data_IF_526686643928
#
_entry.id   IF_526686643928
#
_cell.length_a   1.000
_cell.length_b   1.000
_cell.length_c   1.000
_cell.angle_alpha   90.00
_cell.angle_beta   90.00
_cell.angle_gamma   90.00
#
_symmetry.space_group_name_H-M   'P 1'
#
loop_
_entity.id
_entity.type
_entity.pdbx_description
1 polymer ?
#
# COMPACT_ATOMS: atom_id res chain seq x y z
N UNK A 1 20.55 -4.29 -8.44
CA UNK A 1 20.30 -2.46 -8.51
C UNK A 1 20.15 -2.19 -7.13
N UNK A 2 21.08 -0.92 -6.24
CA UNK A 2 20.77 -0.80 -4.85
C UNK A 2 19.73 0.20 -4.80
N UNK A 3 19.47 0.44 -3.42
CA UNK A 3 18.25 1.82 -3.18
C UNK A 3 18.81 2.94 -3.77
N UNK A 4 20.00 3.73 -3.82
CA UNK A 4 20.57 4.93 -4.55
C UNK A 4 20.10 4.64 -5.47
N UNK A 5 20.42 4.00 -6.55
CA UNK A 5 19.76 4.33 -8.05
C UNK A 5 18.41 4.37 -7.86
N UNK A 6 17.42 3.89 -7.27
CA UNK A 6 16.83 4.22 -7.63
C UNK A 6 15.84 4.84 -6.68
N UNK A 7 16.31 5.58 -5.70
CA UNK A 7 16.38 7.06 -4.67
C UNK A 7 16.80 7.79 -5.52
N UNK A 8 17.48 8.20 -6.66
CA UNK A 8 17.84 9.14 -7.53
C UNK A 8 16.97 9.23 -8.73
N UNK A 9 16.31 8.59 -9.43
CA UNK A 9 15.57 8.60 -10.27
C UNK A 9 14.27 8.65 -9.67
N UNK A 10 13.63 8.34 -8.44
CA UNK A 10 12.68 8.69 -7.62
C UNK A 10 12.42 10.23 -7.63
N UNK A 11 13.69 10.51 -6.91
CA UNK A 11 13.88 12.54 -6.48
C UNK A 11 13.30 12.39 -7.54
N UNK A 12 14.22 12.62 -8.58
CA UNK A 12 13.36 13.68 -10.14
C UNK A 12 12.00 13.61 -10.86
N UNK A 13 12.08 11.99 -10.77
CA UNK A 13 10.75 12.17 -12.21
C UNK A 13 9.30 10.82 -10.61
N UNK A 14 9.02 10.67 -9.95
CA UNK A 14 8.77 10.06 -8.83
C UNK A 14 7.21 9.18 -9.30
N UNK A 15 6.43 9.77 -10.22
CA UNK A 15 4.98 10.05 -10.69
C UNK A 15 5.14 9.51 -12.70
N UNK A 16 6.29 9.81 -13.11
CA UNK A 16 6.87 9.40 -14.86
C UNK A 16 7.95 8.68 -14.93
N UNK A 17 8.38 7.52 -14.17
CA UNK A 17 9.91 6.68 -14.63
C UNK A 17 8.88 6.65 -15.98
N UNK A 18 9.91 5.81 -16.71
CA UNK A 18 9.67 5.34 -18.36
C UNK A 18 9.58 3.84 -18.39
N UNK A 19 9.16 3.35 -19.40
CA UNK A 19 8.35 2.08 -19.26
C UNK A 19 9.81 1.12 -19.49
N UNK A 20 10.56 1.83 -20.53
CA UNK A 20 12.29 0.75 -20.59
C UNK A 20 12.68 0.55 -19.40
N UNK A 21 12.81 1.81 -18.59
CA UNK A 21 13.57 1.81 -17.36
C UNK A 21 12.74 0.83 -16.45
N UNK A 22 11.58 0.94 -16.20
CA UNK A 22 10.45 -0.06 -15.50
C UNK A 22 11.52 -1.24 -15.52
N UNK A 23 11.01 -1.74 -16.96
CA UNK A 23 11.69 -2.94 -17.09
C UNK A 23 12.52 -3.61 -17.09
N UNK A 24 13.69 -2.45 -17.35
CA UNK A 24 15.24 -3.13 -17.10
C UNK A 24 15.19 -2.98 -15.20
N UNK A 25 15.07 -2.64 -14.52
CA UNK A 25 14.95 -2.39 -13.40
C UNK A 25 14.22 -3.45 -12.63
N UNK A 26 13.36 -4.22 -13.23
CA UNK A 26 12.15 -5.41 -13.16
C UNK A 26 13.25 -6.67 -13.45
N UNK A 27 14.12 -6.60 -14.85
CA UNK A 27 14.92 -7.77 -15.04
C UNK A 27 15.81 -8.01 -14.21
N UNK A 28 16.75 -6.73 -14.03
CA UNK A 28 18.15 -6.83 -13.15
C UNK A 28 17.54 -7.78 -11.84
N UNK A 29 16.31 -6.81 -10.93
CA UNK A 29 16.06 -7.72 -9.75
C UNK A 29 15.54 -8.86 -9.82
N UNK A 30 14.96 -9.88 -11.41
CA UNK A 30 14.44 -11.17 -10.86
C UNK A 30 15.78 -11.96 -11.20
N UNK A 31 17.01 -11.16 -12.41
CA UNK A 31 17.94 -12.22 -12.42
C UNK A 31 18.77 -11.99 -11.50
N UNK A 32 19.24 -10.98 -10.28
CA UNK A 32 19.53 -11.03 -8.88
C UNK A 32 18.64 -11.70 -7.80
N UNK A 33 17.42 -11.74 -7.91
CA UNK A 33 16.31 -12.88 -6.70
C UNK A 33 16.81 -14.11 -7.30
N UNK A 34 17.05 -14.49 -8.75
CA UNK A 34 17.23 -16.00 -8.67
C UNK A 34 18.37 -16.91 -8.94
N UNK A 35 19.27 -15.62 -8.53
CA UNK A 35 20.76 -16.30 -8.47
C UNK A 35 21.18 -15.92 -6.81
N UNK A 36 20.30 -15.06 -5.88
CA UNK A 36 20.88 -15.01 -4.23
C UNK A 36 19.89 -15.07 -3.31
N UNK A 37 18.79 -15.18 -3.97
CA UNK A 37 17.70 -15.73 -2.65
C UNK A 37 16.87 -16.95 -2.93
N UNK A 38 16.76 -17.73 -1.64
CA UNK A 38 16.45 -19.50 -1.47
C UNK A 38 15.15 -19.66 -2.60
N UNK A 39 14.48 -19.17 -2.12
CA UNK A 39 13.31 -19.37 -3.29
C UNK A 39 13.05 -19.69 -4.54
N UNK A 40 13.71 -18.15 -4.74
CA UNK A 40 13.95 -18.19 -5.97
C UNK A 40 14.67 -18.77 -7.01
N UNK A 41 16.18 -19.34 -6.51
CA UNK A 41 16.84 -19.97 -6.81
C UNK A 41 16.28 -21.55 -6.86
N UNK A 42 15.38 -22.03 -5.92
CA UNK A 42 14.96 -23.19 -6.27
C UNK A 42 13.82 -23.09 -7.56
N UNK A 43 13.10 -22.17 -7.66
CA UNK A 43 12.11 -21.69 -8.58
C UNK A 43 13.12 -21.76 -10.13
N UNK A 44 13.75 -20.82 -9.95
CA UNK A 44 14.21 -20.93 -11.32
C UNK A 44 15.36 -21.90 -11.67
N UNK A 45 16.01 -22.88 -10.75
CA UNK A 45 15.91 -24.52 -11.09
C UNK A 45 15.18 -25.18 -11.63
N UNK A 46 14.08 -24.95 -11.04
CA UNK A 46 13.00 -26.41 -11.29
C UNK A 46 11.79 -25.33 -12.67
N UNK A 47 12.14 -24.17 -12.86
CA UNK A 47 11.09 -23.85 -14.21
C UNK A 47 12.01 -23.25 -15.40
N UNK A 48 12.95 -23.24 -15.12
CA UNK A 48 14.28 -22.54 -15.75
C UNK A 48 13.42 -21.42 -17.24
N UNK A 49 13.01 -20.34 -16.23
CA UNK A 49 12.20 -19.65 -16.91
C UNK A 49 13.29 -18.55 -17.62
N UNK A 50 12.93 -18.56 -18.80
CA UNK A 50 13.73 -18.03 -19.96
C UNK A 50 13.36 -15.92 -20.17
N UNK A 51 14.05 -15.51 -18.93
CA UNK A 51 14.16 -14.21 -18.80
C UNK A 51 14.04 -13.18 -20.23
N UNK A 52 14.86 -13.53 -21.12
CA UNK A 52 14.89 -12.51 -22.20
C UNK A 52 13.48 -12.68 -23.02
N UNK A 53 12.72 -13.83 -23.25
CA UNK A 53 11.11 -13.97 -23.25
C UNK A 53 10.60 -13.50 -22.71
N UNK A 54 10.84 -13.57 -21.54
CA UNK A 54 9.53 -13.10 -20.18
C UNK A 54 9.41 -11.69 -20.56
N UNK A 55 10.83 -10.43 -20.71
CA UNK A 55 10.90 -9.13 -20.34
C UNK A 55 10.96 -8.38 -21.54
N UNK A 56 10.51 -9.48 -22.80
CA UNK A 56 10.12 -8.58 -24.67
C UNK A 56 8.54 -7.69 -24.19
N UNK A 57 8.52 -7.26 -25.51
CA UNK A 57 7.17 -6.35 -25.78
C UNK A 57 7.03 -5.11 -24.29
N UNK A 58 5.98 -4.91 -24.40
CA UNK A 58 5.48 -3.80 -23.33
C UNK A 58 4.87 -4.72 -21.61
N UNK A 59 5.03 -3.74 -20.97
CA UNK A 59 4.96 -3.98 -19.37
C UNK A 59 3.42 -4.83 -19.21
N UNK A 60 2.51 -4.86 -20.09
CA UNK A 60 1.48 -5.87 -19.54
C UNK A 60 1.93 -6.54 -19.92
N UNK A 61 2.46 -7.03 -21.08
CA UNK A 61 2.50 -8.10 -21.61
C UNK A 61 3.92 -9.17 -21.18
N UNK A 62 4.95 -8.36 -20.48
CA UNK A 62 5.52 -8.70 -18.97
C UNK A 62 5.46 -9.02 -18.13
N UNK A 63 3.97 -8.48 -17.70
CA UNK A 63 3.54 -8.43 -16.93
C UNK A 63 2.73 -10.37 -17.05
N UNK A 64 2.10 -10.03 -17.71
CA UNK A 64 1.39 -11.57 -18.11
C UNK A 64 2.29 -13.17 -18.11
N UNK A 65 3.64 -12.50 -18.92
CA UNK A 65 4.57 -13.85 -18.99
C UNK A 65 5.41 -14.14 -17.81
N UNK A 66 5.23 -12.85 -16.72
CA UNK A 66 5.61 -13.46 -15.75
C UNK A 66 4.65 -14.50 -14.64
N UNK A 67 3.03 -14.39 -14.41
CA UNK A 67 2.22 -14.76 -14.32
C UNK A 67 2.58 -16.29 -14.95
N UNK A 68 2.51 -16.41 -16.38
CA UNK A 68 2.38 -17.71 -17.20
C UNK A 68 3.33 -18.31 -16.92
N UNK A 69 4.75 -17.79 -16.66
CA UNK A 69 6.06 -18.75 -16.79
C UNK A 69 5.72 -19.84 -15.14
N UNK A 70 4.66 -19.60 -14.72
CA UNK A 70 4.41 -20.29 -12.98
C UNK A 70 5.17 -19.22 -12.31
N UNK A 71 5.28 -18.55 -12.46
CA UNK A 71 6.31 -17.77 -10.99
C UNK A 71 5.29 -16.77 -10.08
N UNK A 72 3.83 -17.28 -9.53
CA UNK A 72 3.42 -16.88 -8.69
C UNK A 72 3.75 -17.88 -7.72
N UNK A 73 3.73 -17.36 -6.20
CA UNK A 73 4.31 -17.63 -5.19
C UNK A 73 2.48 -18.49 -4.80
N UNK A 74 2.73 -19.27 -3.71
CA UNK A 74 2.27 -20.10 -2.98
C UNK A 74 2.26 -19.39 -1.89
N UNK A 75 0.61 -19.12 -0.92
CA UNK A 75 0.90 -18.57 -0.16
C UNK A 75 1.01 -19.09 1.36
N UNK A 76 0.50 -20.36 1.04
CA UNK A 76 1.07 -21.37 2.31
C UNK A 76 2.10 -21.85 2.45
N UNK A 77 2.69 -21.50 1.57
CA UNK A 77 4.56 -21.72 1.49
C UNK A 77 5.05 -20.53 1.73
N UNK A 78 4.82 -18.85 1.57
CA UNK A 78 5.06 -17.64 2.11
C UNK A 78 5.10 -17.87 3.46
N UNK A 79 3.72 -18.07 4.13
CA UNK A 79 3.47 -18.08 5.30
C UNK A 79 4.15 -18.98 6.25
N UNK A 80 4.72 -20.16 5.74
CA UNK A 80 5.53 -20.86 6.62
C UNK A 80 6.84 -20.52 6.28
N UNK A 81 7.75 -20.29 5.42
CA UNK A 81 9.03 -20.00 4.99
C UNK A 81 9.11 -18.54 4.10
N UNK A 82 8.57 -17.72 5.34
CA UNK A 82 8.43 -16.26 4.71
C UNK A 82 10.31 -15.82 4.68
N UNK A 83 11.46 -16.75 5.71
CA UNK A 83 12.84 -16.57 5.40
C UNK A 83 13.26 -16.84 4.53
N UNK A 84 13.01 -17.78 3.23
CA UNK A 84 13.42 -18.38 2.01
C UNK A 84 13.24 -17.03 1.23
N UNK A 85 12.22 -15.99 1.35
CA UNK A 85 12.52 -14.86 0.44
C UNK A 85 13.17 -13.80 0.45
N UNK A 86 13.99 -13.84 1.98
CA UNK A 86 15.18 -12.97 1.84
C UNK A 86 16.62 -13.15 1.00
N UNK A 87 17.04 -12.35 0.06
CA UNK A 87 18.37 -13.01 -0.02
C UNK A 87 19.36 -13.23 0.71
N UNK A 88 20.56 -14.51 0.20
CA UNK A 88 21.78 -14.47 0.89
C UNK A 88 22.67 -13.73 1.52
N UNK A 89 23.25 -13.25 2.70
CA UNK A 89 23.99 -12.57 2.79
C UNK A 89 23.80 -10.79 2.36
N UNK A 90 21.99 -10.57 2.11
CA UNK A 90 21.74 -8.87 1.92
C UNK A 90 22.53 -8.40 2.78
N UNK A 91 23.12 -7.16 2.72
CA UNK A 91 23.88 -5.88 3.41
C UNK A 91 22.58 -5.31 4.37
N UNK A 92 21.59 -4.83 3.71
CA UNK A 92 20.72 -4.08 4.14
C UNK A 92 19.82 -4.09 5.51
N UNK A 93 19.05 -3.10 5.73
CA UNK A 93 18.47 -3.45 7.42
C UNK A 93 17.13 -3.62 7.22
N UNK A 94 16.98 -4.89 7.12
CA UNK A 94 15.71 -5.61 7.00
C UNK A 94 14.99 -5.49 8.56
N UNK A 95 13.64 -4.83 7.94
CA UNK A 95 12.67 -5.14 9.18
C UNK A 95 11.79 -6.28 8.63
N UNK A 96 11.11 -7.26 9.76
CA UNK A 96 9.96 -7.94 9.76
C UNK A 96 8.70 -7.05 10.04
N UNK A 97 7.59 -6.89 9.34
CA UNK A 97 6.05 -6.62 9.52
C UNK A 97 5.51 -7.99 9.14
N UNK A 98 4.19 -8.03 10.71
CA UNK A 98 3.01 -9.09 10.29
C UNK A 98 1.91 -7.94 9.30
N UNK A 99 0.79 -9.07 8.62
CA UNK A 99 -0.43 -9.16 8.31
C UNK A 99 -0.95 -8.34 9.58
N UNK A 100 -2.30 -7.73 9.30
CA UNK A 100 -3.52 -7.64 10.39
C UNK A 100 -4.06 -9.30 10.42
N UNK A 101 -3.78 -10.26 9.78
CA UNK A 101 -4.11 -11.25 10.36
C UNK A 101 -5.77 -11.35 10.33
N UNK A 102 -6.30 -11.12 9.32
CA UNK A 102 -7.82 -10.79 9.98
C UNK A 102 -8.95 -12.51 9.01
N UNK A 103 -7.94 -12.83 8.40
CA UNK A 103 -8.74 -14.52 8.33
C UNK A 103 -8.25 -15.53 8.33
N UNK A 104 -6.79 -15.26 8.78
CA UNK A 104 -5.73 -16.84 8.34
C UNK A 104 -4.50 -16.45 9.61
N UNK A 105 -3.52 -17.21 9.69
CA UNK A 105 -2.19 -17.02 10.37
C UNK A 105 -1.70 -15.81 9.80
N UNK A 106 -1.20 -14.95 10.50
CA UNK A 106 -0.61 -13.43 10.07
C UNK A 106 0.42 -13.66 9.11
N UNK A 107 0.83 -13.38 7.90
CA UNK A 107 1.67 -13.33 6.93
C UNK A 107 2.55 -12.46 7.43
N UNK A 108 4.19 -13.05 7.25
CA UNK A 108 5.03 -11.68 7.51
C UNK A 108 6.00 -11.76 6.00
N UNK A 109 5.85 -9.88 5.95
CA UNK A 109 7.02 -9.73 5.37
C UNK A 109 7.97 -8.85 5.64
N UNK A 110 8.67 -8.57 4.93
CA UNK A 110 10.07 -7.77 5.39
C UNK A 110 10.36 -6.58 4.49
N UNK A 111 11.14 -5.51 4.52
CA UNK A 111 11.23 -3.76 4.26
C UNK A 111 12.45 -3.90 4.80
N UNK A 112 13.74 -3.07 3.96
CA UNK A 112 14.63 -2.59 4.31
C UNK A 112 14.45 -1.16 4.83
N UNK A 113 15.06 -0.61 5.43
CA UNK A 113 14.84 0.51 6.29
C UNK A 113 15.09 1.61 5.13
N UNK A 114 15.74 1.54 3.83
CA UNK A 114 15.66 2.19 2.86
C UNK A 114 14.35 2.64 1.90
N UNK A 115 13.64 1.49 1.73
CA UNK A 115 12.26 0.94 1.02
C UNK A 115 11.62 2.25 1.76
N UNK A 116 11.57 2.88 3.24
CA UNK A 116 10.34 3.63 3.96
C UNK A 116 10.65 4.87 2.96
N UNK A 117 12.12 5.16 2.52
CA UNK A 117 12.43 6.69 2.09
C UNK A 117 12.08 6.42 0.59
N UNK A 118 11.97 5.81 0.13
CA UNK A 118 11.81 5.32 -1.55
C UNK A 118 9.85 5.88 -1.13
N UNK A 119 9.16 4.83 -0.24
CA UNK A 119 8.16 4.88 -0.22
C UNK A 119 7.37 5.85 0.08
N UNK A 120 8.00 7.14 0.84
CA UNK A 120 7.71 8.53 1.52
C UNK A 120 7.51 9.04 0.24
N UNK A 121 8.48 9.23 -0.31
CA UNK A 121 8.87 10.17 -1.76
C UNK A 121 7.71 9.80 -3.18
N UNK A 122 7.10 8.90 -3.07
CA UNK A 122 5.89 8.33 -3.87
C UNK A 122 4.70 8.62 -3.32
N UNK A 123 4.12 8.54 -2.03
CA UNK A 123 3.36 9.12 -1.27
C UNK A 123 3.21 10.73 -1.21
N UNK A 124 4.26 11.10 -0.62
CA UNK A 124 4.26 12.77 -0.91
C UNK A 124 4.08 13.13 -2.69
N UNK A 125 5.00 12.99 -3.26
CA UNK A 125 4.88 13.12 -4.81
C UNK A 125 3.39 13.18 -5.23
N UNK A 126 2.93 11.87 -4.78
CA UNK A 126 1.22 11.66 -5.31
C UNK A 126 0.39 12.80 -4.71
N UNK A 127 0.43 13.02 -3.24
CA UNK A 127 -0.12 13.63 -2.37
C UNK A 127 -0.14 15.26 -2.36
N UNK A 128 0.99 15.39 -3.17
CA UNK A 128 1.07 17.23 -3.47
C UNK A 128 0.42 17.24 -4.74
N UNK A 129 0.58 16.17 -5.71
CA UNK A 129 0.07 16.47 -7.05
C UNK A 129 -1.32 15.97 -7.18
N UNK A 130 -2.10 15.80 -6.43
CA UNK A 130 -3.02 14.89 -6.39
C UNK A 130 -3.87 16.14 -5.74
N UNK A 131 -3.63 16.64 -4.36
CA UNK A 131 -4.10 16.78 -3.37
C UNK A 131 -3.60 18.02 -2.85
N UNK A 132 -2.42 18.42 -3.74
CA UNK A 132 -2.20 19.75 -3.37
C UNK A 132 -1.60 20.44 -2.05
N UNK A 133 -1.38 19.06 -1.12
CA UNK A 133 -0.53 19.20 -0.05
C UNK A 133 0.44 20.39 0.03
N UNK A 134 1.58 20.39 -0.89
CA UNK A 134 2.49 21.50 -0.81
C UNK A 134 2.05 22.89 -0.82
N UNK A 135 1.14 23.06 -0.86
CA UNK A 135 0.05 24.26 -0.86
C UNK A 135 -0.64 24.45 0.29
N UNK A 136 -0.97 23.76 1.25
CA UNK A 136 -1.45 23.47 2.06
C UNK A 136 -0.72 23.79 3.27
N UNK A 137 0.28 23.10 3.37
CA UNK A 137 1.57 23.06 4.63
C UNK A 137 2.75 23.35 4.47
N UNK A 138 3.23 24.26 4.75
CA UNK A 138 4.86 24.80 4.71
C UNK A 138 5.45 25.01 5.67
N UNK A 139 6.62 25.54 6.45
CA UNK A 139 7.17 26.33 7.17
C UNK A 139 6.55 26.97 8.41
N UNK A 140 5.29 27.75 7.94
CA UNK A 140 5.02 28.32 8.42
C UNK A 140 3.54 27.60 9.07
N UNK A 141 2.69 27.08 8.47
CA UNK A 141 1.50 26.46 8.20
C UNK A 141 2.24 24.66 8.36
N UNK A 142 2.32 24.12 9.47
CA UNK A 142 2.96 22.33 9.38
C UNK A 142 1.70 21.85 9.46
N UNK A 143 2.06 20.26 9.13
CA UNK A 143 1.18 19.06 9.08
C UNK A 143 0.69 19.28 10.88
N UNK A 144 0.33 19.29 11.20
CA UNK A 144 0.03 18.57 12.74
C UNK A 144 -1.47 17.67 12.87
N UNK A 145 -0.41 16.21 13.14
CA UNK A 145 -1.36 14.73 12.42
C UNK A 145 -1.60 13.96 13.85
N UNK A 146 -2.78 13.70 14.14
CA UNK A 146 -3.14 12.30 14.31
C UNK A 146 -3.28 11.12 14.01
N UNK A 147 -2.58 9.96 13.98
CA UNK A 147 -2.82 8.73 13.18
C UNK A 147 -3.38 7.74 14.40
N UNK A 148 -4.30 6.74 14.32
CA UNK A 148 -4.86 5.46 14.52
C UNK A 148 -4.48 4.41 13.66
N UNK A 149 -3.80 3.23 14.28
CA UNK A 149 -3.13 2.09 13.68
C UNK A 149 -2.38 0.77 13.92
N UNK A 150 -2.12 0.10 13.51
CA UNK A 150 -1.20 -0.84 14.34
C UNK A 150 0.58 -0.43 14.36
N UNK A 151 0.68 -1.19 14.80
CA UNK A 151 2.16 -0.48 15.43
C UNK A 151 2.98 -1.44 14.10
N UNK A 152 4.22 -1.00 13.68
CA UNK A 152 5.39 -1.37 12.92
C UNK A 152 5.13 -0.75 11.30
N UNK A 153 5.00 -1.12 10.40
CA UNK A 153 5.21 0.00 8.83
C UNK A 153 4.30 0.88 8.35
N UNK A 154 2.59 0.79 9.11
CA UNK A 154 1.93 1.59 9.10
C UNK A 154 2.45 2.81 10.10
N UNK A 155 2.72 3.02 10.90
CA UNK A 155 3.23 3.41 11.91
C UNK A 155 4.62 4.51 11.30
N UNK A 156 5.83 3.83 10.74
CA UNK A 156 6.73 4.23 10.70
C UNK A 156 5.94 5.14 9.23
N UNK A 157 5.53 4.39 8.02
CA UNK A 157 4.89 4.97 7.18
C UNK A 157 4.42 6.50 7.09
N UNK A 158 3.52 6.78 8.23
CA UNK A 158 2.97 8.30 8.52
C UNK A 158 4.01 8.79 9.41
N UNK A 159 4.88 8.16 9.75
CA UNK A 159 5.72 9.37 10.73
C UNK A 159 6.78 10.03 10.05
N UNK A 160 7.32 9.05 8.62
CA UNK A 160 8.11 9.56 7.44
C UNK A 160 7.56 10.84 6.87
N UNK A 161 6.04 9.92 6.48
CA UNK A 161 5.15 11.14 5.75
C UNK A 161 4.86 12.71 6.74
N UNK A 162 4.46 12.33 7.63
CA UNK A 162 4.34 13.74 8.34
C UNK A 162 5.33 14.33 8.89
N UNK A 163 6.78 13.88 8.65
CA UNK A 163 7.79 14.37 8.81
C UNK A 163 8.22 15.13 7.88
N UNK A 164 8.09 14.62 6.81
CA UNK A 164 8.21 15.43 5.24
C UNK A 164 7.87 16.57 4.32
N UNK A 165 6.18 16.93 5.74
CA UNK A 165 5.97 18.41 5.83
C UNK A 165 6.62 19.02 6.93
N UNK A 166 7.52 18.67 7.37
CA UNK A 166 7.99 19.43 8.75
C UNK A 166 6.97 19.51 10.06
N UNK A 167 6.09 18.15 9.95
CA UNK A 167 4.58 18.21 10.86
C UNK A 167 4.94 17.37 12.32
N UNK A 168 4.40 17.27 13.06
CA UNK A 168 4.15 16.53 14.50
C UNK A 168 3.03 15.38 14.36
N UNK A 169 3.37 14.20 14.58
CA UNK A 169 2.56 13.16 14.72
C UNK A 169 2.38 13.06 16.08
N UNK A 170 0.97 12.91 16.52
CA UNK A 170 0.49 11.57 17.87
C UNK A 170 -0.13 10.71 17.07
N UNK A 171 0.90 9.67 17.57
CA UNK A 171 0.84 8.25 16.91
C UNK A 171 -0.25 7.35 18.23
N UNK A 172 -1.27 6.90 18.20
CA UNK A 172 -2.50 5.89 18.84
C UNK A 172 -2.32 4.86 18.16
N UNK A 173 -1.66 3.89 18.56
CA UNK A 173 -1.34 2.40 18.73
C UNK A 173 -2.75 1.39 18.66
N UNK A 174 -3.48 0.68 17.99
CA UNK A 174 -4.70 -0.40 18.17
C UNK A 174 -3.72 -1.62 17.55
N UNK A 175 -4.26 -2.81 18.34
CA UNK A 175 -4.18 -4.04 18.01
C UNK A 175 -5.52 -4.59 17.79
N UNK A 176 -5.69 -4.35 15.77
CA UNK A 176 -7.06 -4.59 15.20
C UNK A 176 -7.44 -6.17 15.55
N UNK A 177 -6.20 -7.17 15.75
CA UNK A 177 -7.07 -8.12 15.87
C UNK A 177 -7.66 -8.70 17.11
N UNK A 178 -6.68 -8.04 18.36
CA UNK A 178 -7.83 -7.95 19.74
C UNK A 178 -8.78 -7.54 19.63
N UNK A 179 -8.73 -6.49 18.97
CA UNK A 179 -10.54 -6.02 18.97
C UNK A 179 -11.53 -7.03 18.19
N UNK A 180 -11.08 -7.49 17.27
CA UNK A 180 -12.00 -8.54 16.30
C UNK A 180 -12.58 -9.60 17.67
N UNK A 181 -11.29 -10.25 17.59
CA UNK A 181 -11.17 -11.28 18.93
C UNK A 181 -12.36 -11.23 20.07
N UNK A 182 -12.06 -9.73 20.88
CA UNK A 182 -12.78 -9.78 21.47
C UNK A 182 -14.67 -8.98 21.28
N UNK A 183 -14.73 -8.58 19.82
CA UNK A 183 -15.86 -8.31 19.06
C UNK A 183 -16.65 -10.02 19.17
N UNK A 184 -15.76 -10.58 18.93
CA UNK A 184 -16.68 -12.43 18.21
C UNK A 184 -16.91 -12.77 19.98
N UNK A 185 -16.21 -12.89 20.79
CA UNK A 185 -15.68 -13.50 22.00
C UNK A 185 -16.59 -12.58 23.06
N UNK A 186 -16.75 -11.66 23.26
CA UNK A 186 -17.47 -10.54 24.41
C UNK A 186 -18.17 -9.75 24.12
N UNK A 187 -18.55 -9.49 22.44
CA UNK A 187 -19.36 -8.56 21.69
C UNK A 187 -18.75 -6.81 22.34
N UNK A 188 -19.60 -6.09 21.78
CA UNK A 188 -19.37 -4.61 20.73
C UNK A 188 -19.54 -4.33 22.49
N UNK A 189 -19.75 -4.16 23.62
CA UNK A 189 -19.88 -3.52 24.69
C UNK A 189 -18.35 -3.49 25.46
N UNK A 190 -17.89 -5.01 25.18
CA UNK A 190 -16.64 -5.05 25.51
C UNK A 190 -15.33 -4.34 24.20
N UNK A 191 -15.63 -4.11 23.30
CA UNK A 191 -14.54 -3.54 22.28
C UNK A 191 -15.08 -2.25 22.60
N UNK A 192 -16.03 -1.38 23.12
CA UNK A 192 -16.21 -0.02 23.11
C UNK A 192 -15.22 1.03 24.55
N UNK A 193 -15.44 -0.35 25.40
CA UNK A 193 -14.28 -0.62 26.59
C UNK A 193 -13.16 0.26 26.18
N UNK A 194 -12.48 -1.58 25.43
CA UNK A 194 -10.83 -1.08 24.74
C UNK A 194 -10.45 -0.21 24.58
N UNK A 195 -11.45 0.84 23.40
CA UNK A 195 -11.16 1.27 22.75
C UNK A 195 -11.97 3.04 23.51
N UNK A 196 -12.39 2.89 24.70
CA UNK A 196 -11.88 4.20 25.76
C UNK A 196 -11.19 4.60 25.84
N UNK A 197 -9.65 4.50 26.36
CA UNK A 197 -8.58 5.10 26.38
C UNK A 197 -8.45 5.27 24.99
N UNK A 198 -8.36 4.90 23.66
CA UNK A 198 -8.14 5.95 22.41
C UNK A 198 -8.89 6.95 22.73
N UNK A 199 -10.32 7.07 22.82
CA UNK A 199 -10.96 7.95 22.74
C UNK A 199 -10.92 9.18 23.42
N UNK A 200 -10.23 8.60 24.63
CA UNK A 200 -10.30 9.89 25.68
C UNK A 200 -8.80 10.40 25.22
N UNK A 201 -8.27 9.98 24.80
CA UNK A 201 -6.58 10.28 24.19
C UNK A 201 -6.62 11.40 22.78
N UNK A 202 -7.48 10.62 22.16
CA UNK A 202 -7.92 11.59 20.55
C UNK A 202 -8.22 12.78 21.31
N UNK A 203 -9.62 12.32 22.00
CA UNK A 203 -10.09 14.01 22.63
C UNK A 203 -9.49 14.85 23.03
N UNK A 204 -8.48 14.38 24.08
CA UNK A 204 -7.44 15.36 24.88
C UNK A 204 -6.56 15.74 23.82
N UNK A 205 -6.12 14.95 23.15
CA UNK A 205 -5.02 15.65 22.06
C UNK A 205 -5.89 16.82 20.91
N UNK A 206 -6.85 16.55 20.66
CA UNK A 206 -7.37 17.37 20.13
C UNK A 206 -7.89 18.77 20.41
N UNK A 207 -8.10 18.73 22.20
CA UNK A 207 -8.42 20.25 22.64
C UNK A 207 -7.01 20.55 22.67
N UNK A 208 -5.90 20.00 23.28
CA UNK A 208 -4.69 20.84 23.43
C UNK A 208 -4.22 21.22 22.16
N UNK A 209 -3.69 20.77 21.13
CA UNK A 209 -3.48 20.92 20.23
C UNK A 209 -3.82 21.36 18.91
N UNK A 210 -3.53 21.91 17.91
CA UNK A 210 -4.15 22.73 16.65
C UNK A 210 -4.03 21.25 15.27
N UNK A 211 -4.61 20.11 16.25
CA UNK A 211 -4.35 19.22 14.87
C UNK A 211 -5.44 19.84 13.90
N UNK A 212 -4.81 19.58 12.82
CA UNK A 212 -5.43 19.68 11.41
C UNK A 212 -5.26 18.54 10.42
N UNK A 213 -4.54 17.58 10.65
CA UNK A 213 -4.66 16.21 9.81
C UNK A 213 -4.86 15.26 10.74
N UNK A 214 -6.00 14.46 10.17
CA UNK A 214 -5.94 12.95 10.85
C UNK A 214 -5.94 11.97 9.88
N UNK A 215 -5.03 10.83 10.17
CA UNK A 215 -5.55 9.46 9.20
C UNK A 215 -6.06 7.97 10.60
N UNK A 216 -6.67 8.08 9.81
CA UNK A 216 -8.06 6.45 10.45
C UNK A 216 -8.74 5.95 9.70
N UNK A 217 -8.74 4.71 10.51
CA UNK A 217 -9.90 3.48 9.92
C UNK A 217 -11.30 4.83 10.23
N UNK A 218 -12.22 4.18 8.30
CA UNK A 218 -13.27 4.57 8.33
C UNK A 218 -14.01 4.87 9.91
N UNK A 219 -14.40 3.85 10.66
CA UNK A 219 -15.42 3.85 11.78
C UNK A 219 -14.83 4.86 12.81
N UNK A 220 -14.03 4.89 12.65
CA UNK A 220 -13.29 6.03 13.78
C UNK A 220 -13.26 7.96 13.31
N UNK A 221 -13.57 7.70 12.25
CA UNK A 221 -14.15 9.44 11.43
C UNK A 221 -14.72 9.69 12.33
N UNK A 222 -16.31 9.54 12.68
CA UNK A 222 -16.94 10.02 13.61
C UNK A 222 -16.25 10.33 14.90
N UNK A 223 -14.83 10.30 15.65
CA UNK A 223 -14.39 10.84 16.76
C UNK A 223 -13.77 12.24 16.43
N UNK A 224 -13.52 12.66 14.80
CA UNK A 224 -13.67 14.13 14.22
C UNK A 224 -14.53 14.89 14.45
N UNK A 225 -15.75 14.17 13.98
CA UNK A 225 -16.64 15.31 13.47
C UNK A 225 -17.25 16.91 14.37
N UNK A 226 -16.77 16.63 15.34
CA UNK A 226 -16.52 17.90 16.86
C UNK A 226 -15.71 18.70 16.04
N UNK A 227 -14.80 17.98 15.49
CA UNK A 227 -13.41 19.36 15.15
C UNK A 227 -13.66 19.55 14.25
N UNK A 228 -14.23 18.70 12.69
CA UNK A 228 -14.47 19.09 11.47
C UNK A 228 -13.76 20.38 10.65
N UNK A 229 -14.17 21.47 11.62
CA UNK A 229 -13.81 22.66 10.96
C UNK A 229 -12.09 23.06 11.43
N UNK A 230 -11.18 22.23 11.98
CA UNK A 230 -10.03 22.40 12.10
C UNK A 230 -9.31 21.51 11.20
N UNK A 231 -9.79 20.32 10.91
CA UNK A 231 -9.22 19.65 9.60
C UNK A 231 -8.80 19.63 8.65
N UNK A 232 -7.70 19.97 8.17
CA UNK A 232 -7.74 20.13 6.46
C UNK A 232 -7.51 19.29 5.88
N UNK A 233 -6.96 17.93 6.12
CA UNK A 233 -6.49 17.10 5.62
C UNK A 233 -6.87 15.31 6.16
N UNK A 234 -7.99 14.39 5.64
CA UNK A 234 -8.38 13.77 6.15
C UNK A 234 -7.99 12.03 5.23
N UNK A 235 -6.82 11.20 5.89
CA UNK A 235 -6.62 10.40 5.37
C UNK A 235 -6.63 9.29 5.97
N UNK A 236 -7.60 8.61 5.13
CA UNK A 236 -8.39 7.24 5.43
C UNK A 236 -8.08 5.70 5.02
N UNK A 237 -7.63 4.84 5.18
CA UNK A 237 -7.04 3.79 5.13
C UNK A 237 -6.93 2.69 6.31
N UNK A 238 -6.82 1.18 6.09
CA UNK A 238 -6.92 0.34 7.20
C UNK A 238 -8.21 -0.75 6.83
N UNK A 239 -9.55 -0.48 6.35
CA UNK A 239 -10.45 -1.06 6.10
C UNK A 239 -11.46 -0.88 4.91
N UNK A 240 -11.67 -1.31 4.20
CA UNK A 240 -12.21 -0.92 3.22
C UNK A 240 -13.33 0.18 2.94
N UNK A 241 -13.57 0.97 2.23
CA UNK A 241 -14.19 2.09 2.17
C UNK A 241 -15.82 1.71 1.22
N UNK A 242 -16.48 2.22 1.74
CA UNK A 242 -17.54 1.89 0.41
C UNK A 242 -18.30 3.41 0.55
N UNK A 243 -18.68 3.18 -0.59
CA UNK A 243 -19.04 5.01 -1.48
C UNK A 243 -19.74 5.64 -0.92
N UNK A 244 -20.76 5.41 0.04
CA UNK A 244 -21.77 5.56 1.04
C UNK A 244 -21.16 6.27 1.92
N UNK A 245 -20.29 5.92 2.80
CA UNK A 245 -19.46 6.17 3.53
C UNK A 245 -18.57 7.12 3.74
N UNK A 246 -18.19 7.21 2.24
CA UNK A 246 -17.16 8.27 1.59
C UNK A 246 -17.85 9.19 1.30
N UNK A 247 -18.92 9.03 0.91
CA UNK A 247 -20.11 10.45 0.47
C UNK A 247 -20.46 11.29 1.53
N UNK A 248 -20.98 10.26 2.81
CA UNK A 248 -20.95 11.22 4.10
C UNK A 248 -19.91 11.88 4.86
N UNK A 249 -18.60 11.48 4.85
CA UNK A 249 -17.67 12.11 5.33
C UNK A 249 -17.16 13.07 4.43
N UNK A 250 -17.70 13.12 3.10
CA UNK A 250 -17.17 14.05 2.28
C UNK A 250 -18.09 15.67 2.31
N UNK A 251 -19.83 14.95 2.82
CA UNK A 251 -20.41 16.29 3.37
C UNK A 251 -20.65 16.78 4.84
N UNK A 252 -19.67 16.04 5.37
CA UNK A 252 -19.44 16.29 6.42
C UNK A 252 -18.19 17.19 6.78
N UNK A 253 -16.95 16.85 6.66
CA UNK A 253 -15.41 17.51 6.16
C UNK A 253 -15.71 18.34 4.79
N UNK A 254 -16.60 19.46 4.59
CA UNK A 254 -16.49 19.87 3.05
C UNK A 254 -15.13 21.00 3.10
N UNK A 255 -14.75 21.57 4.12
CA UNK A 255 -13.19 21.93 4.23
C UNK A 255 -12.43 21.25 4.30
N UNK A 256 -12.16 19.89 4.19
CA UNK A 256 -11.06 18.89 4.35
C UNK A 256 -10.95 18.09 3.03
N UNK A 257 -9.22 17.74 2.94
CA UNK A 257 -8.98 17.24 1.52
C UNK A 257 -9.54 15.40 2.03
N UNK A 258 -10.08 14.79 1.84
CA UNK A 258 -10.57 13.62 2.13
C UNK A 258 -9.45 12.82 1.39
N UNK A 259 -8.63 11.73 1.44
CA UNK A 259 -7.49 11.09 0.83
C UNK A 259 -7.81 9.15 1.26
N UNK A 260 -8.22 9.08 0.39
CA UNK A 260 -8.30 7.58 0.49
C UNK A 260 -7.14 6.83 -0.20
N UNK A 261 -6.37 5.77 0.67
CA UNK A 261 -5.07 5.25 0.68
C UNK A 261 -5.88 3.29 0.69
N UNK A 262 -5.04 2.58 -0.06
CA UNK A 262 -4.90 1.51 -0.44
C UNK A 262 -3.67 0.62 0.51
N UNK A 263 -3.73 0.20 1.90
CA UNK A 263 -2.50 -0.06 2.49
C UNK A 263 -2.50 -2.04 2.55
N UNK A 264 -0.88 -2.27 2.43
CA UNK A 264 -0.66 -3.67 2.12
C UNK A 264 0.50 -4.02 2.92
N UNK A 265 0.81 -4.81 3.49
CA UNK A 265 1.56 -5.28 4.47
C UNK A 265 3.31 -5.24 3.47
N UNK A 266 3.21 -5.60 2.73
CA UNK A 266 4.14 -5.67 1.67
C UNK A 266 4.67 -4.78 0.45
N UNK A 267 3.79 -3.50 0.72
CA UNK A 267 4.50 -2.74 -0.44
C UNK A 267 3.50 -1.29 0.24
N UNK A 268 3.26 -1.02 1.43
CA UNK A 268 2.91 0.17 1.91
C UNK A 268 1.49 0.43 1.39
N UNK A 269 1.05 1.74 1.42
CA UNK A 269 0.17 2.09 1.05
C UNK A 269 -0.16 2.95 -0.35
N UNK A 270 -0.78 2.83 -1.14
CA UNK A 270 -1.17 3.16 -2.05
C UNK A 270 -1.91 4.43 -2.61
N UNK A 271 -1.72 5.47 -3.32
CA UNK A 271 -2.29 7.09 -3.54
C UNK A 271 -3.83 6.39 -4.00
N UNK A 272 -5.11 7.17 -3.13
CA UNK A 272 -6.28 6.18 -4.56
C UNK A 272 -6.93 7.90 -4.69
N UNK A 273 -7.67 7.51 -5.72
CA UNK A 273 -8.19 9.13 -5.96
C UNK A 273 -10.30 8.47 -5.98
N UNK A 274 -10.89 9.25 -5.06
CA UNK A 274 -12.39 9.33 -5.55
C UNK A 274 -12.88 10.06 -7.03
N UNK A 275 -13.29 9.03 -7.39
CA UNK A 275 -14.15 9.40 -8.79
C UNK A 275 -15.11 8.76 -9.36
N UNK A 276 -16.25 10.00 -9.46
CA UNK A 276 -17.65 9.18 -9.84
C UNK A 276 -18.23 8.16 -9.40
N UNK A 277 -17.81 8.22 -8.03
CA UNK A 277 -18.62 6.99 -7.10
C UNK A 277 -17.32 5.54 -6.91
N UNK A 278 -16.49 5.40 -7.74
CA UNK A 278 -15.57 4.64 -7.22
C UNK A 278 -14.15 5.47 -7.19
N UNK A 279 -13.46 4.42 -5.78
CA UNK A 279 -11.89 4.35 -5.38
C UNK A 279 -11.19 3.81 -6.57
N UNK A 280 -9.89 4.76 -7.23
CA UNK A 280 -8.92 4.59 -7.96
C UNK A 280 -7.78 4.44 -7.03
N UNK A 281 -7.01 3.43 -7.49
CA UNK A 281 -5.55 3.18 -6.86
C UNK A 281 -4.64 3.02 -7.59
N UNK A 282 -3.33 3.70 -7.42
CA UNK A 282 -1.96 3.47 -8.75
C UNK A 282 -0.94 3.79 -7.77
N UNK A 283 -0.14 1.93 -8.32
CA UNK A 283 1.13 1.34 -7.59
C UNK A 283 2.12 2.27 -7.61
N UNK A 284 3.40 2.08 -6.58
CA UNK A 284 4.78 2.97 -6.49
C UNK A 284 5.64 2.33 -7.71
N UNK A 285 5.39 2.56 -8.87
CA UNK A 285 6.25 2.28 -9.62
C UNK A 285 7.59 2.74 -9.65
N UNK A 286 8.72 1.90 -9.63
CA UNK A 286 9.07 0.49 -10.25
C UNK A 286 8.67 -0.90 -9.31
N UNK A 287 8.87 -0.07 -8.12
CA UNK A 287 8.56 -1.24 -6.77
C UNK A 287 7.82 -2.34 -6.82
N UNK A 288 6.56 -1.79 -7.51
CA UNK A 288 5.01 -2.25 -7.27
C UNK A 288 4.56 -2.16 -8.67
N UNK A 289 4.22 -3.60 -8.53
CA UNK A 289 2.98 -3.13 -10.03
C UNK A 289 2.03 -3.82 -9.49
N UNK A 290 0.38 -3.82 -10.33
CA UNK A 290 -0.77 -4.15 -9.71
C UNK A 290 -1.52 -4.32 -10.70
N UNK A 291 -2.03 -5.74 -11.17
CA UNK A 291 -3.39 -5.57 -12.58
C UNK A 291 -4.33 -6.18 -12.26
N UNK A 292 -5.35 -6.41 -12.01
CA UNK A 292 -6.21 -7.04 -12.45
C UNK A 292 -6.43 -8.31 -13.59
N UNK A 293 -6.51 -9.70 -12.81
CA UNK A 293 -6.16 -10.52 -14.30
C UNK A 293 -6.92 -11.68 -14.22
N UNK A 294 -7.32 -12.21 -15.41
CA UNK A 294 -8.46 -13.58 -15.42
C UNK A 294 -7.61 -14.85 -15.78
N UNK A 295 -8.05 -15.54 -15.76
CA UNK A 295 -7.45 -17.29 -16.21
C UNK A 295 -8.07 -17.33 -17.14
N UNK A 296 -7.92 -17.41 -18.40
CA UNK A 296 -8.14 -17.31 -20.29
C UNK A 296 -8.06 -18.24 -20.83
N UNK A 297 -8.17 -19.50 -21.34
CA UNK A 297 -7.49 -20.12 -22.17
C UNK A 297 -6.58 -21.48 -22.26
N UNK A 298 -6.34 -21.19 -20.43
CA UNK A 298 -5.04 -21.52 -20.51
C UNK A 298 -3.95 -21.02 -19.51
N UNK A 299 -3.94 -19.50 -20.29
CA UNK A 299 -3.63 -18.20 -19.85
C UNK A 299 -3.48 -17.64 -19.03
N UNK A 300 -2.84 -16.59 -17.87
CA UNK A 300 -3.30 -15.22 -17.51
C UNK A 300 -3.07 -14.21 -18.69
N UNK A 301 -4.18 -13.38 -18.09
CA UNK A 301 -4.41 -12.34 -18.58
C UNK A 301 -5.14 -11.11 -18.27
N UNK A 302 -4.61 -9.69 -18.08
CA UNK A 302 -4.99 -8.87 -17.66
C UNK A 302 -6.06 -8.28 -18.11
N UNK A 303 -7.09 -8.11 -17.43
CA UNK A 303 -8.80 -8.05 -18.04
C UNK A 303 -8.23 -6.13 -18.80
N UNK A 304 -9.51 -5.99 -19.45
CA UNK A 304 -9.69 -4.85 -20.01
C UNK A 304 -9.98 -3.88 -19.10
N UNK A 305 -9.87 -2.00 -19.67
CA UNK A 305 -9.98 -1.45 -18.66
C UNK A 305 -11.47 -1.26 -18.40
N UNK A 306 -11.66 -1.28 -17.22
CA UNK A 306 -13.13 -0.99 -16.72
C UNK A 306 -13.88 -2.44 -16.41
N UNK A 307 -13.43 -3.79 -16.95
CA UNK A 307 -13.84 -4.78 -16.77
C UNK A 307 -12.52 -5.36 -15.04
N UNK A 308 -13.46 -6.67 -14.14
CA UNK A 308 -12.93 -7.02 -13.17
C UNK A 308 -11.90 -8.23 -13.08
N UNK A 309 -10.90 -8.75 -12.51
CA UNK A 309 -10.33 -9.70 -12.20
C UNK A 309 -9.65 -9.39 -11.03
N UNK A 310 -9.12 -10.80 -10.51
CA UNK A 310 -8.38 -11.10 -9.40
C UNK A 310 -7.45 -10.03 -9.37
N UNK A 311 -7.14 -9.64 -8.26
CA UNK A 311 -5.71 -8.60 -8.19
C UNK A 311 -4.25 -9.69 -8.25
N UNK A 312 -3.91 -9.44 -8.94
CA UNK A 312 -2.22 -9.96 -8.66
C UNK A 312 -1.02 -8.26 -8.78
N UNK A 313 -0.06 -9.00 -8.06
CA UNK A 313 0.79 -7.78 -8.02
C UNK A 313 2.13 -8.68 -8.36
N UNK A 314 3.09 -7.90 -8.40
CA UNK A 314 4.70 -7.89 -8.60
C UNK A 314 5.01 -6.88 -7.74
N UNK A 315 6.09 -7.50 -6.64
CA UNK A 315 7.40 -6.39 -5.61
C UNK A 315 8.52 -6.98 -5.93
N UNK A 316 8.87 -5.87 -6.74
CA UNK A 316 10.26 -5.71 -7.17
C UNK A 316 11.38 -5.02 -6.57
N UNK A 317 11.94 -5.63 -5.02
CA UNK A 317 13.13 -4.72 -4.50
C UNK A 317 14.35 -5.39 -4.25
N UNK A 318 15.26 -4.52 -3.72
CA UNK A 318 16.45 -5.26 -3.49
C UNK A 318 16.90 -6.35 -2.38
N UNK A 319 15.49 -6.17 -1.28
CA UNK A 319 15.26 -7.55 -0.33
C UNK A 319 14.22 -8.25 -0.49
N UNK A 320 13.36 -8.22 -1.64
CA UNK A 320 12.30 -8.86 -2.02
C UNK A 320 11.98 -8.92 -3.29
N UNK A 321 11.85 -10.43 -3.53
CA UNK A 321 11.28 -10.31 -4.85
C UNK A 321 9.98 -10.79 -5.16
N UNK A 322 8.33 -10.43 -5.21
CA UNK A 322 7.46 -11.05 -4.76
C UNK A 322 6.28 -11.02 -5.96
N UNK A 323 5.89 -12.56 -6.88
CA UNK A 323 4.98 -12.36 -7.49
C UNK A 323 3.64 -12.96 -6.70
N UNK A 324 2.81 -12.42 -6.99
CA UNK A 324 1.33 -13.06 -6.03
C UNK A 324 0.26 -12.78 -6.39
N UNK A 325 -0.78 -14.04 -6.30
CA UNK A 325 -2.25 -13.32 -6.60
C UNK A 325 -2.76 -12.64 -5.28
N UNK A 326 -3.83 -12.03 -5.17
CA UNK A 326 -4.52 -11.81 -4.28
C UNK A 326 -5.90 -12.56 -3.66
N UNK A 327 -6.71 -12.45 -2.56
CA UNK A 327 -7.93 -13.40 -2.39
C UNK A 327 -9.19 -11.71 -2.51
N UNK A 328 -8.83 -11.00 -3.68
CA UNK A 328 -9.73 -9.46 -3.66
C UNK A 328 -9.38 -9.83 -5.31
N UNK A 329 -10.80 -9.10 -5.69
CA UNK A 329 -11.23 -8.88 -7.36
C UNK A 329 -11.24 -7.21 -7.39
N UNK A 330 -10.57 -6.32 -8.43
CA UNK A 330 -10.77 -5.27 -8.58
C UNK A 330 -10.77 -4.74 -10.38
N UNK A 331 -11.24 -3.43 -10.27
CA UNK A 331 -11.66 -2.87 -11.69
C UNK A 331 -10.25 -2.86 -12.25
N UNK A 332 -9.37 -2.73 -13.40
CA UNK A 332 -8.69 -2.38 -13.87
C UNK A 332 -8.86 -0.61 -14.85
N UNK A 333 -8.35 0.20 -13.42
CA UNK A 333 -8.55 1.32 -14.13
C UNK A 333 -7.51 2.51 -15.10
N UNK A 334 -7.92 3.25 -15.89
CA UNK A 334 -6.77 4.09 -16.79
C UNK A 334 -5.81 4.86 -15.90
N UNK A 335 -4.52 5.47 -16.45
CA UNK A 335 -4.26 5.86 -16.00
C UNK A 335 -4.82 7.53 -15.65
N UNK A 336 -4.62 8.10 -14.50
CA UNK A 336 -5.32 9.48 -14.53
C UNK A 336 -4.43 10.39 -13.53
N UNK A 337 -4.26 11.49 -13.73
CA UNK A 337 -3.82 12.73 -13.23
C UNK A 337 -2.07 12.71 -13.70
N UNK A 338 -1.27 12.62 -12.17
CA UNK A 338 -0.11 12.20 -12.50
C UNK A 338 0.54 10.95 -12.93
N UNK A 339 -0.57 10.36 -13.06
CA UNK A 339 0.07 8.81 -12.98
C UNK A 339 -0.07 7.86 -14.51
N UNK A 340 0.92 7.85 -15.01
CA UNK A 340 1.35 7.19 -16.31
C UNK A 340 0.77 5.68 -16.94
N UNK A 341 0.46 5.16 -15.12
CA UNK A 341 0.54 3.56 -15.43
C UNK A 341 -1.20 3.34 -15.23
N UNK A 342 -1.71 2.62 -15.64
CA UNK A 342 -3.11 1.56 -15.37
C UNK A 342 -3.17 1.36 -14.34
N UNK A 343 -3.64 1.97 -13.29
CA UNK A 343 -4.75 1.35 -11.59
C UNK A 343 -5.31 0.34 -11.42
N UNK A 344 -6.11 0.43 -10.51
CA UNK A 344 -6.66 -0.44 -9.82
C UNK A 344 -8.05 -0.33 -9.06
N UNK A 345 -9.01 -0.04 -9.03
CA UNK A 345 -10.54 0.01 -8.57
C UNK A 345 -10.95 -0.71 -8.03
N UNK A 346 -11.96 0.40 -6.85
CA UNK A 346 -12.79 -0.55 -6.28
C UNK A 346 -12.41 -2.13 -5.79
N UNK A 347 -10.95 -2.15 -4.97
CA UNK A 347 -11.05 -4.01 -4.80
C UNK A 347 -11.97 -4.23 -3.68
N UNK A 348 -12.45 -5.23 -3.92
CA UNK A 348 -13.41 -6.29 -3.19
C UNK A 348 -12.90 -7.50 -3.12
N UNK A 349 -12.68 -7.77 -1.92
CA UNK A 349 -12.67 -9.33 -1.27
C UNK A 349 -13.76 -10.24 -1.68
N UNK A 350 -13.07 -11.26 -2.64
CA UNK A 350 -14.34 -12.42 -2.02
C UNK A 350 -14.75 -13.43 -1.25
N UNK A 351 -15.59 -13.27 -0.67
CA UNK A 351 -15.98 -13.58 0.53
C UNK A 351 -16.48 -15.31 0.24
N UNK A 352 -15.39 -16.22 0.22
CA UNK A 352 -15.74 -17.45 0.28
C UNK A 352 -16.27 -18.54 1.26
#
# INVERSE_FOLDING_TARGET
MGYETLLHVIREKPLSISEAWVKEYLRDLFEFHFENTPYWRSVSRRLSPDLDEIFQGNLVEVFERIFNAGLAVDEDYLRSHWLDFVPDGYPGRIRFYQSSGTTRERAIGHWDADYLGVLHLYLRAALDEIYGLYKVYDSEHRMRAIAHGPYGWYQDEISELVWSYGGVLYFIGMETDGLKRVLREKGIDAVLKLLDPLVRYTKRVMETDRINTVRSAPPLMSLFEPYRETIETAIISGVGINREFFEYLSDTFVNTKLIPLYGYYLFGDLVGIYRRGEFWYYPNHPTTLVFPMVFQDGEYRIVKRGKRGRVAFVIARPEVLMVKFEDETALRVPPSGPFKWDGFGNPLRDVR
#
